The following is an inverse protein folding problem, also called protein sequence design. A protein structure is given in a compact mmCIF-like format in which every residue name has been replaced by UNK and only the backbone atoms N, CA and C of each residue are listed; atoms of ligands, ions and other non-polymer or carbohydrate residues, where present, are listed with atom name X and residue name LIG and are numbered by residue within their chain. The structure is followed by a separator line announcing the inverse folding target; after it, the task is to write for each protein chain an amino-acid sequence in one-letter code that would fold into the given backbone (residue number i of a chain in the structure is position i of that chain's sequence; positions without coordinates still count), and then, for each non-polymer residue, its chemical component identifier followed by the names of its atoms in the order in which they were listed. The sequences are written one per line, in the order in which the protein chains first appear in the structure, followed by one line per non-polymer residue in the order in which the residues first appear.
data_IF_663902975808
#
_entry.id   IF_663902975808
#
_cell.length_a   1.000
_cell.length_b   1.000
_cell.length_c   1.000
_cell.angle_alpha   90.00
_cell.angle_beta   90.00
_cell.angle_gamma   90.00
#
_symmetry.space_group_name_H-M   'P 1'
#
loop_
_entity.id
_entity.type
_entity.pdbx_description
1 polymer ?
#
# COMPACT_ATOMS: atom_id res chain seq x y z
N UNK A 1 -22.96 12.06 -28.91
CA UNK A 1 -22.43 10.58 -28.73
C UNK A 1 -21.29 10.49 -27.97
N UNK A 2 -21.33 9.61 -26.88
CA UNK A 2 -20.62 9.55 -26.09
C UNK A 2 -19.33 8.67 -26.58
N UNK A 3 -18.48 9.39 -26.03
CA UNK A 3 -16.98 9.20 -26.80
C UNK A 3 -16.20 8.02 -25.93
N UNK A 4 -16.02 6.93 -26.60
CA UNK A 4 -15.85 5.38 -26.03
C UNK A 4 -14.52 5.39 -26.01
N UNK A 5 -13.85 5.02 -24.99
CA UNK A 5 -12.05 4.29 -24.99
C UNK A 5 -12.15 3.70 -24.78
N UNK A 6 -10.84 2.63 -25.10
CA UNK A 6 -10.41 1.16 -24.64
C UNK A 6 -9.57 1.96 -23.43
N UNK A 7 -10.04 0.53 -22.45
CA UNK A 7 -9.20 0.19 -21.52
C UNK A 7 -8.65 -0.89 -21.65
N UNK A 8 -7.00 -0.21 -21.27
CA UNK A 8 -5.89 -1.64 -21.37
C UNK A 8 -6.00 -2.25 -20.42
N UNK A 9 -7.14 -2.56 -19.30
CA UNK A 9 -6.52 -3.60 -17.97
C UNK A 9 -7.76 -4.47 -18.46
N UNK A 10 -8.88 -3.92 -18.54
CA UNK A 10 -10.42 -4.47 -18.50
C UNK A 10 -10.69 -5.64 -20.17
N UNK A 11 -9.99 -4.54 -21.24
CA UNK A 11 -10.02 -5.12 -22.36
C UNK A 11 -11.19 -4.61 -22.99
N UNK A 12 -12.03 -3.72 -22.81
CA UNK A 12 -13.17 -3.27 -23.02
C UNK A 12 -13.54 -1.72 -23.19
N UNK A 13 -14.79 -1.18 -23.79
CA UNK A 13 -14.32 0.29 -24.42
C UNK A 13 -15.32 0.93 -22.92
N UNK A 14 -15.22 2.03 -22.30
CA UNK A 14 -15.84 2.73 -21.76
C UNK A 14 -16.16 4.35 -22.20
N UNK A 15 -17.21 4.60 -21.69
CA UNK A 15 -17.28 6.01 -21.99
C UNK A 15 -16.19 6.79 -21.01
N UNK A 16 -15.93 7.86 -21.84
CA UNK A 16 -14.52 8.84 -21.40
C UNK A 16 -14.95 9.37 -20.20
N UNK A 17 -16.02 9.25 -19.24
CA UNK A 17 -16.41 9.88 -18.54
C UNK A 17 -16.17 8.98 -17.37
N UNK A 18 -15.60 7.87 -17.58
CA UNK A 18 -15.50 6.48 -16.53
C UNK A 18 -14.14 6.01 -17.00
N UNK A 19 -13.04 7.08 -17.54
CA UNK A 19 -11.85 7.17 -18.26
C UNK A 19 -11.12 7.50 -17.50
N UNK A 20 -9.87 6.97 -17.18
CA UNK A 20 -8.17 8.05 -16.60
C UNK A 20 -7.23 7.84 -17.42
N UNK A 21 -6.47 8.54 -17.53
CA UNK A 21 -5.03 8.29 -18.15
C UNK A 21 -4.54 8.03 -16.45
N UNK A 22 -3.48 7.11 -16.80
CA UNK A 22 -2.77 6.66 -15.55
C UNK A 22 -0.82 6.64 -16.46
N UNK A 23 -0.13 7.24 -15.64
CA UNK A 23 1.08 7.48 -15.94
C UNK A 23 1.62 6.13 -15.40
N UNK A 24 2.46 5.34 -16.74
CA UNK A 24 3.17 4.34 -16.21
C UNK A 24 4.95 4.27 -16.57
N UNK A 25 5.20 3.78 -16.24
CA UNK A 25 6.89 3.54 -16.78
C UNK A 25 7.75 3.58 -18.28
N UNK A 26 6.54 3.07 -18.83
CA UNK A 26 6.88 3.49 -20.26
C UNK A 26 5.47 4.52 -21.60
N UNK A 27 4.97 5.51 -20.29
CA UNK A 27 4.48 6.62 -20.83
C UNK A 27 2.73 6.45 -20.01
N UNK A 28 1.54 7.34 -20.77
CA UNK A 28 0.45 7.19 -20.37
C UNK A 28 -0.09 5.99 -20.78
N UNK A 29 -1.11 5.20 -20.25
CA UNK A 29 -2.08 4.19 -20.50
C UNK A 29 -3.68 4.83 -20.07
N UNK A 30 -4.64 4.02 -21.06
CA UNK A 30 -5.69 4.57 -20.63
C UNK A 30 -6.62 3.09 -19.63
N UNK A 31 -6.95 3.63 -18.14
CA UNK A 31 -7.72 2.62 -17.66
C UNK A 31 -9.11 3.05 -16.66
N UNK A 32 -9.94 2.52 -16.74
CA UNK A 32 -11.30 2.76 -16.48
C UNK A 32 -11.19 2.90 -14.64
N UNK A 33 -12.03 3.69 -14.39
CA UNK A 33 -11.85 4.06 -12.68
C UNK A 33 -12.03 2.88 -11.82
N UNK A 34 -13.25 2.06 -12.40
CA UNK A 34 -13.74 0.84 -11.54
C UNK A 34 -11.92 0.19 -11.57
N UNK A 35 -11.22 -0.43 -12.64
CA UNK A 35 -9.63 -0.80 -12.27
C UNK A 35 -8.74 -0.47 -11.57
N UNK A 36 -8.76 1.00 -11.69
CA UNK A 36 -7.65 2.38 -11.15
C UNK A 36 -8.09 1.79 -9.44
N UNK A 37 -9.39 2.02 -9.45
CA UNK A 37 -9.78 1.93 -7.53
C UNK A 37 -9.77 0.67 -7.06
N UNK A 38 -9.71 -0.69 -8.07
CA UNK A 38 -9.46 -1.79 -7.38
C UNK A 38 -8.25 -2.31 -7.20
N UNK A 39 -7.59 -1.57 -7.92
CA UNK A 39 -5.85 -1.66 -7.76
C UNK A 39 -5.32 -1.33 -6.81
N UNK A 40 -5.59 0.14 -6.64
CA UNK A 40 -5.68 1.35 -5.36
C UNK A 40 -5.90 0.25 -3.81
N UNK A 41 -7.04 -0.26 -4.12
CA UNK A 41 -7.59 -0.88 -2.58
C UNK A 41 -6.44 -2.05 -2.31
N UNK A 42 -6.53 -2.42 -3.07
CA UNK A 42 -5.10 -3.80 -2.82
C UNK A 42 -3.69 -3.22 -2.48
N UNK A 43 -3.07 -1.75 -3.03
CA UNK A 43 -2.07 -1.43 -2.49
C UNK A 43 -2.52 -0.68 -1.34
N UNK A 44 -3.39 0.00 -1.03
CA UNK A 44 -4.18 0.83 0.46
C UNK A 44 -3.79 -0.84 1.57
N UNK A 45 -4.54 -1.72 1.43
CA UNK A 45 -4.52 -2.57 1.97
C UNK A 45 -3.09 -3.05 2.35
N UNK A 46 -2.57 -3.47 1.68
CA UNK A 46 -0.76 -4.15 1.84
C UNK A 46 -0.20 -2.46 2.55
N UNK A 47 -0.21 -1.37 2.10
CA UNK A 47 0.32 -0.77 3.10
C UNK A 47 0.29 -0.58 4.68
N UNK A 48 -1.41 -0.57 4.91
CA UNK A 48 -1.77 -0.82 5.86
C UNK A 48 -1.57 -2.32 6.80
N UNK A 49 -1.42 -2.77 6.27
CA UNK A 49 -1.04 -4.21 7.06
C UNK A 49 0.90 -4.14 7.14
N UNK A 50 1.23 -3.46 6.51
CA UNK A 50 2.64 -2.88 6.53
C UNK A 50 2.92 -2.67 7.43
N UNK A 51 2.18 -1.02 7.73
CA UNK A 51 1.96 -0.24 8.86
C UNK A 51 2.04 -0.58 10.36
N UNK A 52 1.34 -2.04 10.51
CA UNK A 52 0.75 -2.37 11.47
C UNK A 52 1.82 -3.59 11.91
N UNK A 53 2.01 -3.89 11.29
CA UNK A 53 3.69 -4.81 11.36
C UNK A 53 4.73 -4.18 12.27
N UNK A 54 4.95 -3.54 11.23
CA UNK A 54 6.03 -2.01 11.39
C UNK A 54 6.04 -1.35 13.12
N UNK A 55 4.90 -1.64 13.69
CA UNK A 55 4.32 -0.56 14.87
C UNK A 55 4.39 -1.82 15.96
N UNK A 56 3.80 -3.22 15.29
CA UNK A 56 4.07 -4.08 16.29
C UNK A 56 5.73 -4.66 16.41
N UNK A 57 6.73 -4.69 15.33
CA UNK A 57 8.16 -4.74 15.74
C UNK A 57 8.50 -3.84 16.21
N UNK A 58 8.09 -2.39 16.50
CA UNK A 58 8.30 -2.05 17.05
C UNK A 58 9.04 -1.62 18.61
N UNK A 59 7.14 -1.81 18.54
CA UNK A 59 7.07 -1.95 20.08
C UNK A 59 7.68 -3.04 21.19
N UNK A 60 7.69 -4.18 20.18
CA UNK A 60 8.74 -5.72 20.94
C UNK A 60 10.16 -5.51 21.04
N UNK A 61 10.33 -4.50 19.64
CA UNK A 61 12.55 -4.75 20.29
C UNK A 61 12.11 -3.21 21.41
N UNK A 62 11.64 -2.45 21.30
CA UNK A 62 11.21 -1.65 22.76
C UNK A 62 11.44 -2.41 23.85
N UNK A 63 10.15 -3.01 23.92
CA UNK A 63 10.06 -4.32 25.04
C UNK A 63 11.50 -4.88 25.75
N UNK A 64 12.05 -5.50 24.15
CA UNK A 64 13.38 -6.41 24.66
C UNK A 64 14.58 -5.43 25.14
N UNK A 65 14.78 -4.44 24.63
CA UNK A 65 15.95 -3.44 24.58
C UNK A 65 15.74 -3.10 26.38
N UNK A 66 14.05 -2.70 26.61
CA UNK A 66 14.48 -2.20 28.01
C UNK A 66 14.36 -3.77 29.12
N UNK A 67 14.06 -4.16 28.82
CA UNK A 67 14.28 -5.68 29.63
C UNK A 67 15.78 -6.42 29.74
N UNK A 68 16.30 -6.01 28.82
CA UNK A 68 18.08 -6.44 28.76
C UNK A 68 18.58 -5.33 29.92
N UNK A 69 18.09 -4.34 29.13
CA UNK A 69 18.91 -2.93 30.35
C UNK A 69 18.45 -3.30 31.71
N UNK A 70 17.37 -3.48 32.07
CA UNK A 70 16.76 -3.82 33.49
C UNK A 70 17.70 -5.26 33.86
N UNK A 71 17.89 -6.42 33.48
CA UNK A 71 18.53 -6.96 33.80
C UNK A 71 20.32 -6.98 33.82
N UNK A 72 20.70 -6.32 32.90
CA UNK A 72 22.03 -5.63 33.22
C UNK A 72 22.02 -4.72 34.55
N UNK A 73 21.42 -4.19 34.47
CA UNK A 73 21.55 -3.38 35.75
C UNK A 73 21.26 -4.14 37.30
N UNK A 74 20.63 -5.28 37.23
CA UNK A 74 20.31 -6.07 38.46
C UNK A 74 22.02 -7.13 38.87
N UNK A 75 22.29 -7.05 37.36
CA UNK A 75 23.32 -7.99 37.87
C UNK A 75 24.71 -7.22 37.89
N UNK A 76 24.71 -5.96 37.80
CA UNK A 76 25.45 -5.08 37.97
C UNK A 76 25.14 -4.20 39.76
N UNK A 77 24.62 -5.07 40.42
CA UNK A 77 23.74 -4.01 41.80
C UNK A 77 23.89 -5.10 42.74
N UNK A 78 24.57 -6.12 42.56
CA UNK A 78 24.50 -7.69 43.76
C UNK A 78 26.26 -7.87 43.08
#
# INVERSE_FOLDING_TARGET
MAETIYCYHCGRSHPRVEMRQIATKGGKKWRCIKSIEATKRNVTQRDAFGKTVTTINKSENQARIKARQNAERLLAAG
#
